data_IF_371506538925
#
_entry.id   IF_371506538925
#
_cell.length_a   1.000
_cell.length_b   1.000
_cell.length_c   1.000
_cell.angle_alpha   90.00
_cell.angle_beta   90.00
_cell.angle_gamma   90.00
#
_symmetry.space_group_name_H-M   'P 1'
#
loop_
_entity.id
_entity.type
_entity.pdbx_description
1 polymer ?
#
# COMPACT_ATOMS: atom_id res chain seq x y z
N UNK A 1 -14.34 -7.50 -4.46
CA UNK A 1 -14.68 -7.56 -3.54
C UNK A 1 -14.58 -6.14 -2.65
N UNK A 2 -15.70 -6.02 -2.12
CA UNK A 2 -15.70 -4.74 -1.35
C UNK A 2 -16.67 -5.01 -0.07
N UNK A 3 -15.28 -5.02 1.64
CA UNK A 3 -15.69 -5.06 2.34
C UNK A 3 -15.03 -3.96 3.79
N UNK A 4 -16.33 -3.35 4.39
CA UNK A 4 -15.78 -2.88 5.36
C UNK A 4 -15.13 -3.10 6.58
N UNK A 5 -14.60 -4.18 6.37
CA UNK A 5 -13.66 -4.94 7.60
C UNK A 5 -12.60 -4.42 7.81
N UNK A 6 -12.73 -3.90 9.69
CA UNK A 6 -11.25 -3.13 10.02
C UNK A 6 -10.40 -3.71 9.92
N UNK A 7 -9.04 -2.68 9.48
CA UNK A 7 -8.09 -3.71 8.84
C UNK A 7 -6.85 -2.31 9.83
N UNK A 8 -6.29 -3.54 11.05
CA UNK A 8 -5.28 -2.80 11.49
C UNK A 8 -4.00 -2.94 10.67
N UNK A 9 -3.30 -1.26 10.31
CA UNK A 9 -2.15 -1.51 9.44
C UNK A 9 -1.44 -0.86 10.57
N UNK A 10 -0.47 -1.26 10.34
CA UNK A 10 0.85 -1.08 11.38
C UNK A 10 2.01 -0.53 9.97
N UNK A 11 2.42 0.69 10.83
CA UNK A 11 3.04 1.82 9.53
C UNK A 11 4.39 1.40 10.16
N UNK A 12 5.45 1.18 9.34
CA UNK A 12 6.79 1.39 9.94
C UNK A 12 7.87 2.27 8.92
N UNK A 13 8.26 3.60 9.59
CA UNK A 13 9.91 4.49 8.98
C UNK A 13 10.56 2.72 8.39
N UNK A 14 10.58 3.20 7.59
CA UNK A 14 12.07 1.87 6.61
C UNK A 14 13.33 3.05 6.23
N UNK A 15 13.29 4.34 6.04
CA UNK A 15 14.38 4.88 5.44
C UNK A 15 14.27 6.48 5.55
N UNK A 16 14.92 7.06 5.98
CA UNK A 16 14.87 9.02 5.78
C UNK A 16 15.92 9.37 4.77
N UNK A 17 16.24 8.70 3.88
CA UNK A 17 17.19 8.99 2.65
C UNK A 17 16.89 8.15 1.68
N UNK A 18 15.73 8.03 0.92
CA UNK A 18 15.52 7.63 0.15
C UNK A 18 15.42 8.37 -1.11
N UNK A 19 15.78 8.18 -2.17
CA UNK A 19 15.33 8.75 -3.65
C UNK A 19 14.28 8.43 -4.26
N UNK A 20 13.38 9.74 -4.46
CA UNK A 20 12.22 9.22 -5.55
C UNK A 20 11.91 9.95 -6.83
N UNK A 21 12.36 9.34 -8.19
CA UNK A 21 12.38 9.37 -9.31
C UNK A 21 10.90 9.61 -9.51
N UNK A 22 10.04 10.82 -10.38
CA UNK A 22 9.03 10.86 -10.71
C UNK A 22 8.90 11.74 -12.15
N UNK A 23 8.54 10.99 -12.97
CA UNK A 23 8.75 11.63 -14.33
C UNK A 23 10.45 12.28 -14.52
N UNK A 24 10.60 13.83 -14.41
CA UNK A 24 12.02 13.88 -14.69
C UNK A 24 12.49 14.61 -13.28
N UNK A 25 11.75 14.66 -12.59
CA UNK A 25 12.16 15.09 -10.90
C UNK A 25 12.65 13.88 -10.33
N UNK A 26 13.96 14.15 -9.48
CA UNK A 26 14.92 13.45 -8.68
C UNK A 26 14.73 14.16 -7.16
N UNK A 27 13.68 13.33 -6.10
CA UNK A 27 13.26 13.96 -4.72
C UNK A 27 14.29 13.06 -3.78
N UNK A 28 14.93 13.97 -3.25
CA UNK A 28 16.08 13.25 -2.35
C UNK A 28 15.31 13.30 -0.61
N UNK A 29 16.46 12.67 0.19
CA UNK A 29 15.68 12.93 1.25
C UNK A 29 14.64 12.53 1.65
N UNK A 30 13.72 11.45 1.00
CA UNK A 30 12.31 11.22 1.46
C UNK A 30 12.17 10.37 2.22
N UNK A 31 11.16 10.15 2.65
CA UNK A 31 10.73 9.34 4.37
C UNK A 31 10.44 8.25 3.33
N UNK A 32 10.98 7.20 3.84
CA UNK A 32 9.69 6.02 3.19
C UNK A 32 9.58 5.01 4.51
N UNK A 33 7.96 4.98 4.50
CA UNK A 33 7.15 4.24 5.27
C UNK A 33 6.16 2.70 4.68
N UNK A 34 6.81 1.67 5.78
CA UNK A 34 6.02 0.43 5.24
C UNK A 34 5.20 0.26 6.01
N UNK A 35 3.57 0.41 5.20
CA UNK A 35 2.39 -0.45 6.34
C UNK A 35 2.28 -1.53 5.83
N UNK A 36 1.68 -2.65 7.24
CA UNK A 36 1.04 -4.32 6.62
C UNK A 36 0.08 -4.03 7.12
N UNK A 37 -0.88 -4.89 7.27
CA UNK A 37 -2.03 -5.45 7.90
C UNK A 37 -2.70 -6.78 7.36
N UNK A 38 -3.21 -7.93 7.89
CA UNK A 38 -3.81 -8.94 7.50
C UNK A 38 -5.44 -9.15 8.12
N UNK A 39 -6.10 -9.10 7.61
CA UNK A 39 -7.38 -9.00 7.99
C UNK A 39 -8.08 -10.89 6.87
N UNK A 40 -9.29 -11.31 7.54
CA UNK A 40 -9.92 -12.24 6.76
C UNK A 40 -11.32 -12.14 6.91
N UNK A 41 -12.12 -12.84 5.96
CA UNK A 41 -13.67 -12.68 6.39
C UNK A 41 -14.21 -13.99 5.67
N UNK A 42 -14.80 -14.40 5.91
CA UNK A 42 -16.12 -15.66 5.07
C UNK A 42 -17.28 -15.18 4.53
N UNK A 43 -16.80 -15.36 2.43
CA UNK A 43 -17.88 -15.37 1.85
C UNK A 43 -19.01 -16.02 2.10
N UNK A 44 -18.87 -17.27 2.65
CA UNK A 44 -19.89 -18.25 2.67
C UNK A 44 -19.36 -19.38 1.39
N UNK A 45 -19.82 -20.29 1.49
CA UNK A 45 -19.58 -21.54 0.73
C UNK A 45 -19.71 -21.78 -0.64
N UNK A 46 -18.87 -21.85 -1.44
CA UNK A 46 -17.62 -22.89 -0.99
C UNK A 46 -16.30 -22.36 -1.12
N UNK A 47 -16.26 -21.13 -0.40
CA UNK A 47 -15.26 -20.45 -0.42
C UNK A 47 -14.81 -20.57 0.77
N UNK A 48 -15.10 -20.33 1.60
CA UNK A 48 -14.82 -20.64 2.90
C UNK A 48 -13.93 -19.04 3.46
N UNK A 49 -12.80 -18.81 4.24
CA UNK A 49 -12.48 -18.28 4.74
C UNK A 49 -10.83 -17.45 4.02
N UNK A 50 -11.32 -16.22 3.44
CA UNK A 50 -10.04 -15.90 2.95
C UNK A 50 -9.75 -14.85 3.61
N UNK A 51 -8.00 -15.21 3.68
CA UNK A 51 -7.16 -14.46 4.42
C UNK A 51 -6.44 -12.87 3.23
N UNK A 52 -6.37 -11.68 3.60
CA UNK A 52 -6.38 -10.93 2.81
C UNK A 52 -5.09 -9.97 3.65
N UNK A 53 -3.85 -9.96 3.02
CA UNK A 53 -3.04 -9.11 2.92
C UNK A 53 -2.97 -7.99 2.31
N UNK A 54 -2.40 -6.75 3.42
CA UNK A 54 -2.31 -5.76 2.65
C UNK A 54 -1.06 -4.94 3.19
N UNK A 55 -0.51 -4.61 1.33
CA UNK A 55 0.94 -4.03 2.09
C UNK A 55 0.59 -2.78 1.41
N UNK A 56 1.29 -1.39 1.74
CA UNK A 56 1.11 -0.13 1.57
C UNK A 56 2.59 0.44 1.72
N UNK A 57 3.53 1.05 0.63
CA UNK A 57 4.63 1.75 0.48
C UNK A 57 4.51 3.50 0.40
N UNK A 58 4.79 4.26 1.40
CA UNK A 58 4.60 5.42 1.20
C UNK A 58 5.87 6.25 1.39
N UNK A 59 6.37 7.24 0.49
CA UNK A 59 6.97 8.57 -0.14
C UNK A 59 6.61 9.49 0.63
N UNK A 60 7.31 10.53 1.22
CA UNK A 60 7.24 11.32 2.00
C UNK A 60 8.25 12.38 1.25
N UNK A 61 8.49 13.56 0.51
CA UNK A 61 9.37 14.28 0.69
C UNK A 61 9.71 15.47 1.41
N UNK A 62 10.68 16.21 1.65
CA UNK A 62 10.18 17.88 1.98
C UNK A 62 9.88 18.67 1.56
N UNK A 63 8.79 19.44 2.61
CA UNK A 63 8.21 20.34 1.65
C UNK A 63 6.91 20.04 0.86
N UNK A 64 7.03 19.09 0.45
CA UNK A 64 6.27 18.32 -0.74
C UNK A 64 5.02 17.44 0.31
N UNK A 65 5.17 17.03 1.34
CA UNK A 65 4.64 15.80 1.95
C UNK A 65 4.75 14.40 0.60
N UNK A 66 3.26 13.68 0.99
CA UNK A 66 3.32 12.57 0.16
C UNK A 66 3.32 12.69 -1.31
N UNK A 67 4.57 11.88 -1.61
CA UNK A 67 4.55 12.00 -3.39
C UNK A 67 4.39 10.41 -4.18
N UNK A 68 4.51 9.81 -3.33
CA UNK A 68 4.41 8.34 -3.88
C UNK A 68 3.54 7.43 -2.73
N UNK A 69 2.83 6.57 -3.65
CA UNK A 69 1.86 5.49 -3.20
C UNK A 69 1.97 4.34 -3.51
N UNK A 70 2.47 3.20 -3.32
CA UNK A 70 1.88 1.85 -3.63
C UNK A 70 1.79 0.83 -2.49
N UNK A 71 0.18 0.62 -2.83
CA UNK A 71 -0.45 -0.55 -2.03
C UNK A 71 -1.09 -2.04 -2.61
N UNK A 72 -0.80 -2.83 -2.22
CA UNK A 72 -1.18 -4.49 -2.52
C UNK A 72 -2.14 -4.57 -1.72
N UNK A 73 -3.39 -5.83 -2.10
CA UNK A 73 -3.66 -6.29 -1.55
C UNK A 73 -3.84 -7.50 -2.13
N UNK A 74 -3.29 -8.61 -1.43
CA UNK A 74 -2.92 -10.15 -1.59
C UNK A 74 -4.14 -11.17 -1.20
N UNK A 75 -4.99 -11.26 -1.79
CA UNK A 75 -5.76 -12.37 -1.55
C UNK A 75 -5.14 -13.76 -1.52
N UNK A 76 -5.86 -14.83 -0.58
CA UNK A 76 -5.06 -16.30 -0.65
C UNK A 76 -5.94 -16.77 -1.70
N UNK A 77 -7.51 -16.18 -2.22
CA UNK A 77 -8.36 -17.08 -2.73
C UNK A 77 -8.17 -16.70 -4.35
N UNK A 78 -7.79 -17.36 -5.48
CA UNK A 78 -7.61 -17.84 -6.54
C UNK A 78 -8.73 -16.28 -7.43
N UNK A 79 -10.17 -16.73 -6.69
CA UNK A 79 -11.84 -15.75 -7.52
C UNK A 79 -11.22 -14.58 -6.93
N UNK A 80 -10.68 -13.89 -5.84
CA UNK A 80 -10.52 -13.17 -5.48
C UNK A 80 -9.47 -12.07 -6.14
N UNK A 81 -8.41 -12.99 -6.02
CA UNK A 81 -6.91 -11.87 -6.88
C UNK A 81 -6.12 -11.34 -6.21
N UNK A 82 -5.16 -10.45 -7.00
CA UNK A 82 -4.75 -9.42 -5.86
C UNK A 82 -5.04 -8.16 -7.11
N UNK A 83 -4.87 -7.47 -6.27
CA UNK A 83 -5.37 -5.76 -6.62
C UNK A 83 -3.77 -4.78 -5.87
N UNK A 84 -3.48 -4.20 -7.40
CA UNK A 84 -2.32 -3.26 -7.27
C UNK A 84 -2.71 -1.95 -7.44
N UNK A 85 -2.39 -0.67 -6.27
CA UNK A 85 -2.22 0.21 -7.00
C UNK A 85 -1.26 1.41 -6.27
N UNK A 86 -1.02 2.14 -7.49
CA UNK A 86 0.00 2.84 -7.29
C UNK A 86 -0.37 4.53 -7.78
N UNK A 87 -0.16 5.67 -6.87
CA UNK A 87 -0.32 6.98 -7.41
C UNK A 87 1.19 8.04 -6.93
N UNK A 88 1.14 8.60 -7.91
CA UNK A 88 2.13 9.64 -7.88
C UNK A 88 2.05 10.40 -7.94
N UNK A 89 2.64 12.21 -7.27
CA UNK A 89 2.01 13.00 -7.19
C UNK A 89 2.37 13.81 -8.57
N UNK A 90 0.97 14.60 -8.80
CA UNK A 90 1.96 15.69 -10.32
C UNK A 90 2.19 16.84 -9.74
N UNK A 91 3.31 17.16 -10.76
CA UNK A 91 3.85 18.43 -10.67
C UNK A 91 4.03 19.18 -12.32
N UNK A 92 2.94 19.62 -12.37
CA UNK A 92 2.31 20.58 -13.54
C UNK A 92 2.88 22.20 -13.28
#
# INVERSE_FOLDING_TARGET
>A
YRTLLPINIENKLISLNETVKIKDKILKNCLKIEGFGQTSFFPGAPLGKIDITIKKTEWYAPNLGLVKLVREEISDSETMGNVYYEKVMNFD
#
